data_IF_932227887085
#
_entry.id   IF_932227887085
#
_cell.length_a   1.000
_cell.length_b   1.000
_cell.length_c   1.000
_cell.angle_alpha   90.00
_cell.angle_beta   90.00
_cell.angle_gamma   90.00
#
_symmetry.space_group_name_H-M   'P 1'
#
loop_
_entity.id
_entity.type
_entity.pdbx_description
1 polymer ?
#
# COMPACT_ATOMS: atom_id res chain seq x y z
N UNK A 1 -13.65 -5.66 -10.03
CA UNK A 1 -12.40 -6.28 -10.37
C UNK A 1 -12.40 -7.82 -9.89
N UNK A 2 -12.43 -8.33 -10.70
CA UNK A 2 -12.71 -9.84 -10.68
C UNK A 2 -11.24 -9.84 -10.16
N UNK A 3 -10.80 -10.41 -8.71
CA UNK A 3 -9.03 -11.07 -8.72
C UNK A 3 -9.61 -12.18 -8.02
N UNK A 4 -8.94 -13.59 -8.11
CA UNK A 4 -8.72 -14.91 -7.88
C UNK A 4 -7.60 -14.73 -6.77
N UNK A 5 -8.20 -15.87 -5.74
CA UNK A 5 -7.17 -16.06 -4.73
C UNK A 5 -6.83 -17.08 -5.59
N UNK A 6 -5.67 -17.69 -5.91
CA UNK A 6 -5.39 -19.03 -6.73
C UNK A 6 -5.25 -19.99 -5.61
N UNK A 7 -5.57 -21.12 -6.53
CA UNK A 7 -5.82 -22.52 -6.02
C UNK A 7 -4.26 -22.97 -4.59
N UNK A 8 -3.47 -22.31 -5.08
CA UNK A 8 -2.19 -22.32 -4.66
C UNK A 8 -1.50 -20.71 -4.61
N UNK A 9 -0.49 -20.36 -3.95
CA UNK A 9 0.37 -19.04 -3.92
C UNK A 9 1.58 -20.18 -4.73
N UNK A 10 1.93 -19.22 -5.65
CA UNK A 10 2.99 -19.34 -7.09
C UNK A 10 4.35 -18.15 -6.95
N UNK A 11 4.34 -16.88 -6.55
CA UNK A 11 5.07 -15.97 -6.67
C UNK A 11 5.28 -15.26 -5.52
N UNK A 12 4.50 -14.98 -4.50
CA UNK A 12 4.83 -13.77 -3.35
C UNK A 12 4.86 -14.77 -2.11
N UNK A 13 5.78 -15.89 -2.16
CA UNK A 13 6.31 -16.30 -0.57
C UNK A 13 7.42 -15.56 0.14
N UNK A 14 6.87 -14.97 1.35
CA UNK A 14 7.56 -14.04 2.06
C UNK A 14 7.52 -14.29 3.88
N UNK A 15 8.74 -14.23 4.20
CA UNK A 15 8.84 -14.49 5.88
C UNK A 15 7.33 -13.82 6.76
N UNK A 16 7.37 -12.88 5.95
CA UNK A 16 6.56 -11.46 6.93
C UNK A 16 5.13 -12.01 6.20
N UNK A 17 4.84 -13.36 5.46
CA UNK A 17 3.69 -13.44 5.50
C UNK A 17 3.45 -14.80 6.42
N UNK A 18 4.37 -15.53 6.11
CA UNK A 18 4.32 -16.94 7.32
C UNK A 18 3.88 -17.87 6.40
N UNK A 19 3.32 -18.95 6.94
CA UNK A 19 3.18 -20.42 6.07
C UNK A 19 1.16 -20.35 5.93
N UNK A 20 0.66 -19.68 5.20
CA UNK A 20 -0.43 -19.57 5.35
C UNK A 20 -1.44 -20.58 4.34
N UNK A 21 -2.32 -21.97 4.73
CA UNK A 21 -2.77 -22.72 3.74
C UNK A 21 -3.82 -22.08 3.00
N UNK A 22 -3.12 -22.29 1.32
CA UNK A 22 -4.12 -21.92 0.19
C UNK A 22 -5.43 -22.66 0.73
N UNK A 23 -6.66 -21.75 -0.39
CA UNK A 23 -8.09 -21.63 0.12
C UNK A 23 -8.91 -23.07 -0.16
N UNK A 24 -7.89 -23.72 -0.93
CA UNK A 24 -8.22 -25.17 -1.76
C UNK A 24 -9.10 -25.41 -2.68
N UNK A 25 -9.51 -23.85 -2.92
CA UNK A 25 -10.73 -23.31 -4.48
C UNK A 25 -10.19 -21.91 -4.73
N UNK A 26 -10.25 -21.94 -6.03
CA UNK A 26 -10.21 -20.37 -6.24
C UNK A 26 -11.97 -19.50 -5.66
N UNK A 27 -11.62 -18.65 -5.59
CA UNK A 27 -12.70 -17.76 -5.25
C UNK A 27 -12.56 -16.15 -5.25
N UNK A 28 -13.68 -15.72 -6.28
CA UNK A 28 -13.51 -14.56 -7.32
C UNK A 28 -14.23 -13.84 -5.93
N UNK A 29 -13.93 -12.34 -5.98
CA UNK A 29 -14.69 -11.37 -5.22
C UNK A 29 -15.50 -10.60 -6.24
N UNK A 30 -17.00 -10.51 -6.75
CA UNK A 30 -17.54 -9.37 -7.47
C UNK A 30 -17.88 -8.22 -6.55
N UNK A 31 -17.68 -7.32 -6.91
CA UNK A 31 -18.06 -6.04 -6.37
C UNK A 31 -18.82 -5.14 -7.28
N UNK A 32 -20.09 -5.26 -6.98
CA UNK A 32 -21.13 -4.26 -7.57
C UNK A 32 -21.74 -3.04 -7.04
N UNK A 33 -21.41 -1.77 -7.76
CA UNK A 33 -22.18 -0.33 -7.55
C UNK A 33 -22.40 0.93 -7.99
N UNK A 34 -23.17 1.40 -7.47
CA UNK A 34 -23.70 2.72 -8.58
C UNK A 34 -23.10 3.49 -9.06
N UNK A 35 -22.55 3.68 -10.80
CA UNK A 35 -21.71 4.57 -11.22
C UNK A 35 -21.61 5.79 -10.62
N UNK A 36 -22.15 6.67 -10.20
CA UNK A 36 -21.69 7.46 -9.24
C UNK A 36 -20.66 6.93 -7.66
N UNK A 37 -20.37 5.79 -7.83
CA UNK A 37 -19.42 5.97 -6.20
C UNK A 37 -18.58 5.64 -6.86
N UNK A 38 -18.11 5.38 -8.19
CA UNK A 38 -16.65 5.29 -8.60
C UNK A 38 -15.99 6.49 -8.48
N UNK A 39 -17.05 7.79 -8.00
CA UNK A 39 -16.48 9.13 -7.92
C UNK A 39 -16.16 9.45 -6.19
N UNK A 40 -16.51 9.03 -5.90
CA UNK A 40 -16.16 8.35 -3.78
C UNK A 40 -15.24 7.78 -3.54
N UNK A 41 -13.89 6.99 -4.56
CA UNK A 41 -12.88 6.04 -4.57
C UNK A 41 -12.02 6.52 -4.15
N UNK A 42 -11.72 7.86 -3.90
CA UNK A 42 -10.70 8.73 -3.33
C UNK A 42 -10.44 10.16 -4.20
N UNK A 43 -9.26 10.88 -3.94
CA UNK A 43 -8.66 11.94 -4.84
C UNK A 43 -8.37 11.39 -5.87
N UNK A 44 -8.18 12.16 -7.00
CA UNK A 44 -7.30 11.78 -8.23
C UNK A 44 -5.96 12.00 -8.02
N UNK A 45 -5.18 10.91 -8.23
CA UNK A 45 -3.98 10.78 -8.44
C UNK A 45 -3.13 10.75 -9.53
N UNK A 46 -2.22 11.33 -9.81
CA UNK A 46 -1.46 11.34 -11.03
C UNK A 46 0.18 11.23 -10.71
N UNK A 47 0.66 10.07 -10.93
CA UNK A 47 2.28 9.98 -10.74
C UNK A 47 2.81 8.88 -11.98
N UNK A 48 4.27 9.85 -11.89
CA UNK A 48 5.20 8.80 -13.40
C UNK A 48 6.20 9.81 -13.46
N UNK A 49 6.86 9.07 -14.27
CA UNK A 49 8.47 9.55 -14.46
C UNK A 49 7.71 9.88 -16.40
N UNK A 50 8.44 11.16 -16.68
CA UNK A 50 8.83 11.36 -18.15
C UNK A 50 9.72 10.52 -18.28
N UNK A 51 11.30 10.52 -18.09
CA UNK A 51 12.74 10.02 -17.51
C UNK A 51 12.53 8.97 -16.19
N UNK A 52 13.09 8.05 -16.38
CA UNK A 52 13.09 7.76 -14.89
C UNK A 52 14.51 6.42 -15.03
N UNK A 53 16.08 7.24 -14.70
CA UNK A 53 16.94 6.88 -15.34
C UNK A 53 17.29 6.79 -16.38
N UNK A 54 16.98 7.68 -17.11
CA UNK A 54 17.54 7.93 -18.49
C UNK A 54 18.06 8.75 -19.07
N UNK A 55 19.51 7.93 -20.47
CA UNK A 55 19.76 9.15 -20.66
C UNK A 55 18.66 10.00 -21.92
N UNK A 56 19.25 11.59 -21.40
CA UNK A 56 18.57 12.55 -22.24
C UNK A 56 19.61 13.51 -23.21
N UNK A 57 19.45 13.79 -24.57
CA UNK A 57 19.90 14.69 -24.59
C UNK A 57 19.30 16.26 -25.05
N UNK A 58 20.07 17.26 -24.77
CA UNK A 58 19.77 18.58 -24.90
C UNK A 58 18.84 18.86 -26.09
N UNK A 59 18.23 20.09 -25.17
CA UNK A 59 16.85 20.93 -25.90
C UNK A 59 15.65 19.48 -26.41
N UNK A 60 16.14 17.73 -26.22
CA UNK A 60 15.39 17.21 -26.58
C UNK A 60 13.83 17.52 -25.78
N UNK A 61 12.43 17.98 -26.26
CA UNK A 61 11.23 17.49 -25.49
C UNK A 61 10.98 16.11 -25.16
N UNK A 62 10.64 15.93 -23.88
CA UNK A 62 10.35 14.51 -23.32
C UNK A 62 8.98 14.37 -23.52
N UNK A 63 7.71 13.30 -23.50
CA UNK A 63 7.19 13.23 -24.00
C UNK A 63 6.09 13.84 -22.56
N UNK A 64 4.52 13.82 -23.12
CA UNK A 64 4.06 15.43 -22.50
C UNK A 64 3.28 14.13 -21.30
N UNK A 65 3.15 14.99 -20.36
CA UNK A 65 2.34 14.41 -18.95
C UNK A 65 1.31 15.48 -18.53
N UNK A 66 0.27 14.98 -18.75
CA UNK A 66 -1.03 15.16 -17.95
C UNK A 66 -1.22 15.85 -16.76
N UNK A 67 -1.35 17.71 -17.24
CA UNK A 67 -0.54 18.34 -15.61
C UNK A 67 -2.11 19.33 -15.63
N UNK A 68 -3.29 19.25 -16.01
CA UNK A 68 -4.44 19.57 -15.53
C UNK A 68 -5.13 18.44 -14.82
N UNK A 69 -6.21 18.52 -13.43
CA UNK A 69 -6.91 17.79 -13.16
C UNK A 69 -6.72 17.67 -11.91
N UNK A 70 -5.60 18.56 -11.69
CA UNK A 70 -4.57 17.99 -9.91
C UNK A 70 -4.48 19.42 -9.42
N UNK A 71 -5.02 19.14 -7.78
CA UNK A 71 -4.74 20.61 -7.20
C UNK A 71 -3.13 20.70 -6.62
N UNK A 72 -2.79 19.97 -6.08
CA UNK A 72 -1.13 19.67 -5.63
C UNK A 72 -0.31 18.97 -6.54
N UNK A 73 0.46 19.91 -7.13
CA UNK A 73 1.85 19.38 -8.62
C UNK A 73 3.26 19.55 -8.01
N UNK A 74 3.96 18.73 -8.23
CA UNK A 74 5.12 18.55 -8.35
C UNK A 74 5.94 17.58 -8.79
N UNK A 75 7.14 18.15 -8.86
CA UNK A 75 8.32 17.02 -10.04
C UNK A 75 9.77 16.83 -9.03
N UNK A 76 9.98 15.68 -8.78
CA UNK A 76 11.45 14.55 -8.65
C UNK A 76 12.14 15.03 -9.68
N UNK A 77 13.23 15.97 -9.73
CA UNK A 77 14.36 16.00 -10.10
C UNK A 77 15.51 15.52 -10.25
N UNK A 78 16.04 14.67 -10.79
CA UNK A 78 17.35 14.29 -10.28
C UNK A 78 18.62 13.98 -11.85
N UNK A 79 19.66 13.92 -11.76
CA UNK A 79 20.90 13.96 -12.61
C UNK A 79 21.78 13.48 -12.19
N UNK A 80 23.12 12.46 -12.68
CA UNK A 80 24.05 12.17 -12.35
C UNK A 80 25.04 13.27 -12.61
N UNK A 81 25.09 14.45 -13.81
CA UNK A 81 26.08 15.32 -14.57
C UNK A 81 26.95 16.26 -13.53
N UNK A 82 28.65 16.19 -13.24
CA UNK A 82 29.10 16.69 -12.36
C UNK A 82 29.20 18.33 -12.38
N UNK A 83 28.13 18.76 -13.27
CA UNK A 83 27.82 19.95 -13.22
C UNK A 83 26.26 20.50 -13.33
N UNK A 84 25.87 21.74 -12.74
CA UNK A 84 24.39 21.77 -12.57
C UNK A 84 23.92 21.82 -13.99
N UNK A 85 22.51 21.24 -14.06
CA UNK A 85 22.11 21.09 -15.15
C UNK A 85 20.76 22.01 -15.00
N UNK A 86 20.10 22.47 -16.04
CA UNK A 86 19.03 23.39 -16.42
C UNK A 86 17.63 22.60 -16.73
N UNK A 87 16.42 22.13 -16.37
CA UNK A 87 15.15 21.67 -16.64
C UNK A 87 14.47 23.28 -16.92
N UNK A 88 14.45 23.23 -18.56
CA UNK A 88 13.35 23.85 -18.72
C UNK A 88 11.75 23.06 -18.91
N UNK A 89 10.78 22.90 -18.37
CA UNK A 89 9.52 22.90 -18.16
C UNK A 89 8.50 24.36 -19.49
N UNK A 90 8.19 23.17 -20.31
CA UNK A 90 7.05 24.22 -21.02
C UNK A 90 5.79 23.23 -20.79
N UNK A 91 4.20 24.16 -21.02
CA UNK A 91 3.44 24.10 -21.53
C UNK A 91 2.48 23.89 -22.46
N UNK A 92 1.69 23.12 -22.61
CA UNK A 92 0.29 23.18 -23.87
C UNK A 92 -0.62 23.82 -22.90
N UNK A 93 -1.43 25.05 -23.25
CA UNK A 93 -2.62 25.30 -21.92
C UNK A 93 -3.52 24.97 -22.53
N UNK A 94 -3.86 24.57 -23.84
CA UNK A 94 -4.95 24.05 -24.47
C UNK A 94 -5.14 22.67 -25.11
N UNK A 95 -3.97 22.08 -25.11
CA UNK A 95 -3.77 20.69 -25.43
C UNK A 95 -4.11 20.19 -27.06
N UNK A 96 -3.85 21.78 -27.65
CA UNK A 96 -3.76 21.71 -28.86
C UNK A 96 -1.88 21.82 -29.18
N UNK A 97 -1.18 21.07 -28.91
CA UNK A 97 0.03 21.32 -29.26
C UNK A 97 1.35 22.53 -29.42
N UNK A 98 0.53 23.66 -29.10
CA UNK A 98 1.09 24.61 -28.72
C UNK A 98 1.70 25.09 -27.27
N UNK A 99 2.91 24.66 -27.28
CA UNK A 99 4.37 25.07 -26.01
C UNK A 99 4.56 26.31 -25.76
N UNK A 100 4.39 26.91 -24.99
CA UNK A 100 4.98 28.10 -24.34
C UNK A 100 5.84 27.61 -23.30
N UNK A 101 6.87 28.28 -22.89
CA UNK A 101 7.94 28.40 -21.15
C UNK A 101 7.03 28.55 -20.92
N UNK A 102 7.19 27.62 -19.48
CA UNK A 102 6.59 27.47 -18.29
C UNK A 102 7.54 28.10 -16.81
N UNK A 103 8.53 27.24 -16.97
CA UNK A 103 9.56 27.43 -15.82
C UNK A 103 11.15 26.77 -16.22
N UNK A 104 11.60 27.52 -15.15
CA UNK A 104 13.22 26.91 -15.88
C UNK A 104 13.87 26.55 -13.94
N UNK A 105 14.43 25.19 -14.23
CA UNK A 105 14.94 25.14 -12.47
C UNK A 105 16.58 24.38 -12.85
N UNK A 106 17.51 24.94 -12.60
CA UNK A 106 18.52 24.65 -12.37
C UNK A 106 18.89 23.48 -10.94
N UNK A 107 18.96 22.60 -11.02
CA UNK A 107 19.46 21.46 -10.32
C UNK A 107 21.08 21.34 -10.00
N UNK A 108 21.99 21.38 -9.12
CA UNK A 108 23.19 21.32 -8.71
C UNK A 108 23.78 20.16 -9.51
N UNK A 109 25.20 20.05 -9.58
CA UNK A 109 25.79 19.02 -10.07
C UNK A 109 25.57 17.56 -8.76
N UNK A 110 25.08 16.78 -10.02
CA UNK A 110 25.05 15.31 -8.89
C UNK A 110 23.34 15.64 -7.90
N UNK A 111 22.64 16.28 -8.12
CA UNK A 111 21.65 17.10 -7.42
C UNK A 111 20.59 16.60 -7.77
N UNK A 112 19.37 16.52 -6.44
CA UNK A 112 18.30 16.51 -6.59
C UNK A 112 17.63 17.67 -6.31
N UNK A 113 16.44 18.04 -6.85
CA UNK A 113 15.31 19.01 -6.28
C UNK A 113 13.98 18.56 -6.86
N UNK A 114 13.23 18.88 -5.59
CA UNK A 114 11.66 19.31 -5.70
C UNK A 114 11.13 20.48 -5.76
N UNK A 115 10.22 20.45 -7.03
CA UNK A 115 9.60 21.85 -7.61
C UNK A 115 8.59 21.54 -7.59
N UNK A 116 7.68 22.45 -6.59
CA UNK A 116 6.32 22.48 -6.93
C UNK A 116 5.83 23.43 -7.92
N UNK A 117 4.34 23.55 -8.41
CA UNK A 117 3.58 23.82 -9.08
C UNK A 117 3.05 25.19 -8.60
N UNK A 118 2.72 26.37 -8.86
CA UNK A 118 1.85 27.08 -8.23
C UNK A 118 0.64 26.97 -8.88
N UNK A 119 -0.74 27.45 -8.75
CA UNK A 119 -2.10 27.09 -8.61
C UNK A 119 -2.33 28.03 -10.03
N UNK A 120 -1.34 29.20 -10.56
CA UNK A 120 -1.18 29.72 -11.66
C UNK A 120 -0.51 29.19 -13.08
N UNK A 121 0.26 28.20 -12.57
CA UNK A 121 0.75 27.52 -13.44
C UNK A 121 -0.09 26.43 -14.23
N UNK A 122 -0.85 27.02 -15.24
CA UNK A 122 -2.03 25.97 -15.72
C UNK A 122 -1.83 25.74 -17.08
N UNK A 123 -2.00 24.47 -17.63
CA UNK A 123 -2.44 23.73 -18.88
C UNK A 123 -2.68 22.39 -18.66
N UNK A 124 -2.46 21.80 -20.22
CA UNK A 124 -3.36 20.61 -20.11
C UNK A 124 -2.37 19.74 -19.83
N UNK A 125 -0.81 19.74 -20.31
CA UNK A 125 -0.05 18.85 -20.32
C UNK A 125 1.34 20.26 -20.05
N UNK A 126 2.32 19.72 -19.77
CA UNK A 126 3.37 19.69 -19.15
C UNK A 126 4.58 18.46 -19.90
N UNK A 127 5.71 19.14 -20.23
CA UNK A 127 7.39 18.40 -20.92
C UNK A 127 8.08 19.37 -20.35
N UNK A 128 9.20 18.39 -20.60
CA UNK A 128 10.54 19.10 -20.06
C UNK A 128 11.75 18.88 -20.96
N UNK A 129 12.41 19.97 -21.05
CA UNK A 129 13.86 19.57 -21.86
C UNK A 129 15.09 20.02 -21.16
N UNK A 130 15.97 19.32 -21.18
CA UNK A 130 17.93 19.64 -20.32
C UNK A 130 18.43 20.62 -21.51
N UNK A 131 19.15 21.49 -20.81
CA UNK A 131 20.04 22.68 -21.48
C UNK A 131 21.25 22.01 -22.47
N UNK A 132 21.40 20.39 -21.61
CA UNK A 132 23.17 19.85 -22.31
C UNK A 132 22.20 18.25 -21.83
N UNK A 133 23.48 17.26 -22.52
CA UNK A 133 23.18 15.78 -22.81
C UNK A 133 23.61 15.43 -21.35
N UNK A 134 22.41 14.39 -20.50
CA UNK A 134 22.89 14.19 -19.46
C UNK A 134 22.58 12.57 -19.91
N UNK A 135 23.68 11.30 -18.82
CA UNK A 135 23.52 9.78 -18.76
C UNK A 135 22.49 8.99 -17.92
N UNK A 136 21.68 10.01 -16.57
CA UNK A 136 21.06 9.15 -15.96
C UNK A 136 20.38 10.53 -15.33
N UNK A 137 18.72 10.55 -15.80
CA UNK A 137 18.04 11.71 -15.37
C UNK A 137 16.59 11.00 -15.30
N UNK A 138 16.06 11.69 -13.68
CA UNK A 138 14.85 11.24 -14.08
C UNK A 138 13.90 12.49 -13.10
N UNK A 139 12.64 12.59 -13.99
CA UNK A 139 12.01 13.71 -13.86
C UNK A 139 10.41 13.15 -13.76
N UNK A 140 10.32 13.20 -12.64
CA UNK A 140 9.19 12.01 -11.64
C UNK A 140 8.20 12.94 -11.26
N UNK A 141 7.10 13.08 -11.56
CA UNK A 141 5.97 13.99 -11.32
C UNK A 141 5.43 13.17 -10.31
N UNK A 142 4.65 13.83 -9.16
CA UNK A 142 3.50 13.71 -7.90
C UNK A 142 2.62 14.76 -8.03
N UNK A 143 1.79 14.22 -8.84
CA UNK A 143 0.22 15.22 -8.51
C UNK A 143 -0.94 14.72 -7.87
N UNK A 144 -1.86 15.33 -6.84
CA UNK A 144 -2.89 14.69 -6.27
C UNK A 144 -3.80 16.01 -6.04
N UNK A 145 -5.14 15.87 -5.93
CA UNK A 145 -6.41 16.71 -5.84
C UNK A 145 -6.53 16.38 -4.10
N UNK A 146 -6.71 17.79 -3.29
CA UNK A 146 -7.10 17.88 -1.97
C UNK A 146 -8.00 16.64 -1.77
N UNK A 147 -7.73 16.12 -0.30
CA UNK A 147 -8.29 15.11 0.47
C UNK A 147 -9.45 15.34 1.54
N UNK A 148 -11.03 15.86 0.90
CA UNK A 148 -11.50 15.94 1.41
C UNK A 148 -12.10 15.32 2.90
N UNK A 149 -11.30 13.67 2.99
CA UNK A 149 -11.70 13.34 4.02
C UNK A 149 -10.74 13.51 5.40
N UNK A 150 -11.97 13.54 6.10
CA UNK A 150 -11.55 13.47 7.60
C UNK A 150 -10.38 12.89 8.30
N UNK A 151 -9.30 12.86 9.09
CA UNK A 151 -8.32 12.14 10.08
C UNK A 151 -9.17 11.62 10.68
N UNK A 152 -10.13 10.88 11.25
CA UNK A 152 -10.86 10.12 11.57
C UNK A 152 -11.77 9.15 10.95
N UNK A 153 -11.92 7.63 11.51
CA UNK A 153 -12.85 6.89 10.88
C UNK A 153 -13.83 6.82 11.05
N UNK A 154 -14.66 6.28 9.95
CA UNK A 154 -16.32 6.45 10.07
C UNK A 154 -16.50 5.24 11.42
N UNK A 155 -17.85 5.91 11.84
CA UNK A 155 -18.13 5.05 13.13
C UNK A 155 -18.28 3.85 12.80
N UNK A 156 -18.82 3.37 11.70
CA UNK A 156 -18.86 1.93 10.89
C UNK A 156 -17.62 0.92 11.86
N UNK A 157 -17.10 1.75 11.80
CA UNK A 157 -15.24 0.80 12.59
C UNK A 157 -15.42 1.08 13.97
N UNK A 158 -16.21 1.46 14.28
CA UNK A 158 -16.41 1.69 16.34
C UNK A 158 -16.30 0.56 17.29
N UNK A 159 -16.65 -0.53 16.01
CA UNK A 159 -16.88 -2.09 16.70
C UNK A 159 -15.08 -3.16 16.21
N UNK A 160 -14.58 -1.76 15.85
CA UNK A 160 -12.98 -2.42 15.81
C UNK A 160 -12.06 -2.30 16.85
N UNK A 161 -11.32 -3.19 17.26
CA UNK A 161 -10.60 -3.13 18.53
C UNK A 161 -9.34 -2.05 18.59
N UNK A 162 -9.47 -1.38 19.42
CA UNK A 162 -8.25 -0.30 19.66
C UNK A 162 -7.41 -1.03 20.16
N UNK A 163 -5.65 -0.16 20.18
CA UNK A 163 -4.69 -0.56 20.64
C UNK A 163 -4.78 -0.68 22.13
N UNK A 164 -5.62 0.15 22.73
CA UNK A 164 -5.43 -0.26 24.17
C UNK A 164 -6.54 -1.05 24.63
N UNK A 165 -7.71 -1.59 24.20
CA UNK A 165 -8.66 -2.12 24.28
C UNK A 165 -7.99 -3.08 25.50
N UNK A 166 -8.46 -3.47 26.56
CA UNK A 166 -8.24 -5.32 27.20
C UNK A 166 -9.39 -6.26 27.07
N UNK A 167 -10.92 -5.78 26.99
CA UNK A 167 -11.88 -6.22 26.68
C UNK A 167 -12.31 -6.24 25.30
N UNK A 168 -11.61 -7.88 24.35
CA UNK A 168 -12.31 -7.52 22.62
C UNK A 168 -12.11 -9.34 22.95
N UNK A 169 -12.76 -9.29 21.49
CA UNK A 169 -12.69 -10.78 20.30
C UNK A 169 -11.87 -10.72 19.25
N UNK A 170 -11.40 -11.60 19.44
CA UNK A 170 -10.95 -11.98 17.71
C UNK A 170 -9.66 -13.07 17.37
N UNK A 171 -9.49 -13.30 16.68
CA UNK A 171 -8.92 -14.52 16.47
C UNK A 171 -8.51 -15.00 14.69
N UNK A 172 -8.37 -16.12 14.86
CA UNK A 172 -7.84 -16.70 13.24
C UNK A 172 -9.10 -16.82 12.46
N UNK A 173 -9.24 -16.51 11.31
CA UNK A 173 -10.18 -16.56 9.96
C UNK A 173 -9.53 -17.07 8.55
N UNK A 174 -9.97 -18.19 7.98
CA UNK A 174 -9.90 -19.03 6.97
C UNK A 174 -11.13 -19.07 5.93
N UNK A 175 -10.47 -18.67 4.83
CA UNK A 175 -12.14 -19.38 3.39
C UNK A 175 -11.44 -21.16 3.67
N UNK A 176 -12.81 -21.51 3.46
CA UNK A 176 -12.05 -23.34 3.94
C UNK A 176 -12.71 -23.89 1.68
N UNK A 177 -11.76 -24.67 2.02
CA UNK A 177 -12.09 -25.11 0.43
C UNK A 177 -13.17 -26.40 0.42
N UNK A 178 -12.60 -27.38 -0.40
CA UNK A 178 -13.43 -28.20 -0.68
C UNK A 178 -15.29 -28.09 -1.17
N UNK A 179 -15.80 -27.32 -1.75
CA UNK A 179 -16.55 -26.31 -1.82
C UNK A 179 -18.09 -25.87 -0.27
N UNK A 180 -17.25 -25.99 0.43
CA UNK A 180 -17.73 -25.76 1.90
C UNK A 180 -18.65 -24.27 1.72
N UNK A 181 -17.88 -23.46 0.94
CA UNK A 181 -18.23 -22.04 1.10
C UNK A 181 -18.78 -21.05 2.29
N UNK A 182 -17.67 -21.31 2.99
CA UNK A 182 -17.69 -21.23 4.37
C UNK A 182 -16.41 -20.73 5.03
N UNK A 183 -16.51 -19.45 5.94
CA UNK A 183 -15.18 -19.13 6.78
C UNK A 183 -15.50 -19.62 8.04
N UNK A 184 -14.04 -20.74 8.28
CA UNK A 184 -13.72 -20.55 9.34
C UNK A 184 -13.31 -19.65 10.63
N UNK A 185 -13.73 -19.67 12.02
CA UNK A 185 -13.69 -18.67 12.83
C UNK A 185 -13.07 -19.40 14.18
N UNK A 186 -11.54 -19.39 14.31
CA UNK A 186 -11.57 -19.56 15.73
C UNK A 186 -11.40 -18.67 16.47
N UNK A 187 -12.01 -18.24 17.04
CA UNK A 187 -12.57 -16.91 18.36
C UNK A 187 -11.84 -17.23 19.70
N UNK A 188 -11.07 -15.90 20.02
CA UNK A 188 -10.89 -16.11 21.38
C UNK A 188 -11.35 -14.80 22.28
N UNK A 189 -12.25 -14.96 22.94
CA UNK A 189 -12.61 -14.03 24.28
C UNK A 189 -11.58 -13.27 24.94
N UNK A 190 -11.19 -11.62 25.03
CA UNK A 190 -10.13 -11.67 25.72
C UNK A 190 -11.24 -10.66 27.11
N UNK A 191 -10.39 -11.46 28.51
CA UNK A 191 -10.98 -10.48 29.53
C UNK A 191 -9.95 -9.99 30.25
N UNK A 192 -9.36 -9.06 30.67
CA UNK A 192 -8.86 -8.09 31.53
C UNK A 192 -7.32 -8.27 30.95
N UNK A 193 -6.91 -8.52 29.81
CA UNK A 193 -5.69 -8.64 28.85
C UNK A 193 -5.37 -9.83 28.97
N UNK A 194 -6.43 -10.95 29.14
CA UNK A 194 -5.90 -12.36 29.02
C UNK A 194 -7.05 -13.25 28.04
N UNK A 195 -6.41 -13.90 26.63
CA UNK A 195 -6.95 -14.88 26.25
C UNK A 195 -7.61 -15.95 26.74
N UNK A 196 -8.87 -16.51 26.72
CA UNK A 196 -9.20 -17.15 26.90
C UNK A 196 -9.34 -18.48 26.35
N UNK A 197 -10.52 -19.24 26.13
CA UNK A 197 -10.10 -20.99 25.53
C UNK A 197 -10.62 -20.66 23.97
N UNK A 198 -9.74 -20.92 23.13
CA UNK A 198 -11.04 -20.77 21.53
C UNK A 198 -11.95 -21.67 21.24
N UNK A 199 -12.96 -21.18 20.88
CA UNK A 199 -14.26 -21.69 20.14
C UNK A 199 -14.27 -21.40 18.77
N UNK A 200 -14.77 -22.36 18.18
CA UNK A 200 -14.81 -22.24 17.07
C UNK A 200 -16.35 -22.14 16.29
N UNK A 201 -16.20 -21.04 15.20
CA UNK A 201 -17.02 -20.71 14.41
C UNK A 201 -17.57 -20.72 12.86
N UNK A 202 -18.32 -21.19 12.09
CA UNK A 202 -18.68 -20.83 10.68
C UNK A 202 -19.13 -19.69 10.29
N UNK A 203 -19.07 -18.99 9.54
CA UNK A 203 -19.73 -18.30 8.87
C UNK A 203 -19.98 -18.83 7.46
N UNK A 204 -21.44 -18.42 7.24
CA UNK A 204 -21.96 -19.23 6.22
C UNK A 204 -22.64 -18.02 5.06
N UNK A 205 -22.87 -18.79 3.51
CA UNK A 205 -23.64 -17.28 2.57
C UNK A 205 -24.34 -16.05 3.03
N UNK A 206 -25.18 -16.86 4.02
CA UNK A 206 -26.22 -15.55 4.60
C UNK A 206 -25.30 -14.60 5.40
N UNK A 207 -24.39 -14.36 5.74
CA UNK A 207 -23.50 -14.02 6.70
C UNK A 207 -23.69 -14.37 8.12
N UNK A 208 -24.82 -15.91 8.39
CA UNK A 208 -24.47 -16.28 9.65
C UNK A 208 -23.28 -16.93 10.67
N UNK A 209 -23.15 -16.03 11.62
CA UNK A 209 -21.97 -16.62 12.14
C UNK A 209 -22.42 -17.55 13.31
N UNK A 210 -21.82 -19.06 13.49
CA UNK A 210 -22.69 -20.45 14.07
C UNK A 210 -21.51 -20.64 15.06
N UNK A 211 -21.32 -21.12 16.44
CA UNK A 211 -20.89 -22.25 16.84
C UNK A 211 -21.12 -23.63 16.17
N UNK A 212 -19.98 -24.15 16.00
CA UNK A 212 -19.53 -25.44 15.68
C UNK A 212 -18.69 -26.36 16.35
N UNK A 213 -19.25 -27.66 17.10
CA UNK A 213 -18.10 -28.49 17.34
C UNK A 213 -17.57 -29.53 16.71
N UNK A 214 -16.45 -28.74 15.84
CA UNK A 214 -15.86 -29.87 15.01
C UNK A 214 -13.98 -29.43 15.27
N UNK A 215 -13.76 -30.26 16.53
CA UNK A 215 -12.21 -29.53 16.68
C UNK A 215 -10.93 -30.25 15.67
N UNK A 216 -11.43 -31.04 14.94
CA UNK A 216 -10.27 -31.42 14.02
C UNK A 216 -10.40 -30.16 12.48
N UNK A 217 -11.74 -29.58 12.75
CA UNK A 217 -11.47 -28.62 11.02
C UNK A 217 -10.98 -27.05 12.45
N UNK A 218 -10.86 -26.76 13.78
CA UNK A 218 -10.36 -25.79 14.61
C UNK A 218 -9.23 -25.98 14.45
N UNK A 219 -8.46 -27.62 14.52
CA UNK A 219 -6.95 -27.88 14.55
C UNK A 219 -6.46 -27.29 13.73
N UNK A 220 -6.67 -27.53 12.65
CA UNK A 220 -6.41 -27.51 10.98
C UNK A 220 -6.07 -26.01 10.78
N UNK A 221 -7.37 -25.22 11.16
CA UNK A 221 -7.57 -23.73 11.05
C UNK A 221 -6.10 -22.96 11.78
N UNK A 222 -6.20 -23.48 13.33
CA UNK A 222 -5.19 -23.06 13.67
C UNK A 222 -3.82 -23.20 13.41
N UNK A 223 -3.40 -24.27 13.48
CA UNK A 223 -2.06 -25.19 12.13
C UNK A 223 -1.68 -24.46 11.43
N UNK A 224 -2.87 -23.98 10.23
CA UNK A 224 -2.57 -23.60 8.66
C UNK A 224 -2.78 -21.97 8.58
N UNK A 225 -2.80 -21.00 9.58
CA UNK A 225 -3.21 -19.77 9.81
C UNK A 225 -2.05 -19.17 10.87
N UNK A 226 -1.31 -19.50 11.07
CA UNK A 226 -0.29 -18.89 12.17
C UNK A 226 0.15 -17.25 11.50
N UNK A 227 0.27 -16.63 12.46
CA UNK A 227 0.69 -15.23 12.11
C UNK A 227 2.25 -15.49 12.84
N UNK A 228 2.96 -15.32 11.82
CA UNK A 228 4.60 -15.01 12.28
C UNK A 228 4.81 -13.93 13.48
N UNK A 229 5.41 -14.20 14.15
CA UNK A 229 6.22 -13.51 15.20
C UNK A 229 7.48 -12.73 14.65
N UNK A 230 8.04 -12.20 15.40
CA UNK A 230 9.02 -11.82 15.62
C UNK A 230 9.58 -11.07 13.92
N UNK A 231 8.92 -10.61 13.00
CA UNK A 231 8.73 -10.49 12.13
C UNK A 231 9.28 -8.59 11.76
N UNK A 232 8.89 -7.99 12.62
CA UNK A 232 9.23 -6.62 13.04
C UNK A 232 10.07 -6.62 14.05
N UNK A 233 11.16 -5.52 13.88
CA UNK A 233 11.84 -4.60 14.94
C UNK A 233 12.09 -3.59 15.76
N UNK A 234 11.40 -2.98 16.71
CA UNK A 234 11.26 -1.34 17.18
C UNK A 234 12.62 -1.00 17.37
N UNK A 235 13.37 0.20 16.93
CA UNK A 235 14.27 0.80 17.47
C UNK A 235 13.67 2.07 17.80
N UNK A 236 14.22 2.81 18.33
CA UNK A 236 14.39 4.07 18.97
C UNK A 236 13.69 5.02 18.04
N UNK A 237 14.00 4.69 16.80
CA UNK A 237 13.52 6.01 15.59
C UNK A 237 12.62 5.39 14.54
N UNK A 238 12.80 3.94 14.71
CA UNK A 238 11.65 2.98 12.87
C UNK A 238 11.52 2.08 13.75
N UNK A 239 10.47 1.31 12.66
CA UNK A 239 10.41 -0.39 12.97
C UNK A 239 11.61 -0.50 11.67
N UNK A 240 12.02 -1.50 11.94
CA UNK A 240 13.11 -2.25 11.47
C UNK A 240 12.30 -3.89 10.72
N UNK A 241 12.49 -4.08 9.45
CA UNK A 241 12.03 -5.01 8.20
C UNK A 241 13.10 -5.39 7.79
N UNK A 242 13.11 -6.23 7.85
CA UNK A 242 14.36 -7.26 6.99
C UNK A 242 13.73 -8.42 6.03
N UNK A 243 13.93 -8.04 4.81
CA UNK A 243 13.14 -8.99 4.04
C UNK A 243 13.94 -10.31 3.59
N UNK A 244 13.59 -10.93 2.70
CA UNK A 244 13.89 -12.33 2.66
C UNK A 244 15.60 -12.37 1.69
N UNK A 245 15.74 -11.25 0.97
CA UNK A 245 17.24 -11.11 0.19
C UNK A 245 18.58 -10.55 1.44
N UNK A 246 17.81 -10.49 2.72
CA UNK A 246 18.72 -9.50 3.53
C UNK A 246 18.75 -8.24 3.58
N UNK A 247 17.98 -7.56 2.92
CA UNK A 247 18.11 -6.16 2.89
C UNK A 247 17.16 -5.84 4.16
N UNK A 248 17.33 -4.59 4.58
CA UNK A 248 17.32 -3.55 5.84
C UNK A 248 16.46 -2.61 5.44
N UNK A 249 15.40 -2.26 5.95
CA UNK A 249 13.90 -1.18 5.61
C UNK A 249 13.54 -0.90 7.17
N UNK A 250 13.51 0.85 6.48
CA UNK A 250 12.92 1.45 8.46
C UNK A 250 11.75 1.85 8.18
N UNK A 251 10.62 2.11 8.42
CA UNK A 251 9.41 2.59 8.33
C UNK A 251 9.08 3.42 9.30
N UNK A 252 8.20 4.38 9.59
CA UNK A 252 7.82 5.44 10.30
C UNK A 252 7.33 4.40 11.56
N UNK A 253 7.50 4.61 12.48
CA UNK A 253 6.64 4.42 13.76
C UNK A 253 5.45 4.99 13.60
N UNK A 254 4.36 4.66 14.17
CA UNK A 254 2.59 4.86 15.01
C UNK A 254 2.60 5.52 16.11
N UNK A 255 1.70 4.95 16.39
CA UNK A 255 1.61 4.52 18.14
C UNK A 255 2.25 3.62 18.87
N UNK A 256 3.02 4.33 20.01
CA UNK A 256 3.29 3.39 20.90
C UNK A 256 2.98 1.71 21.58
N UNK A 257 1.74 1.77 21.45
CA UNK A 257 0.85 0.64 21.31
C UNK A 257 1.57 -0.21 20.55
N UNK A 258 1.55 -0.03 19.21
CA UNK A 258 2.32 -1.44 18.35
C UNK A 258 3.74 -1.84 18.54
N UNK A 259 4.23 -1.20 19.76
CA UNK A 259 5.82 -1.59 20.45
C UNK A 259 5.49 -2.98 20.85
N UNK A 260 4.46 -3.37 21.07
CA UNK A 260 4.22 -4.88 21.65
C UNK A 260 3.27 -5.61 20.86
N UNK A 261 2.89 -7.13 20.68
CA UNK A 261 1.84 -7.74 20.45
C UNK A 261 0.68 -7.38 21.46
N UNK A 262 -0.71 -7.19 20.53
CA UNK A 262 -2.29 -7.76 21.36
C UNK A 262 -2.18 -8.75 22.24
N UNK A 263 -2.85 -8.52 22.98
CA UNK A 263 -3.76 -9.70 23.53
C UNK A 263 -3.59 -10.97 22.95
N UNK A 264 -4.02 -11.03 21.90
CA UNK A 264 -4.63 -12.28 20.91
C UNK A 264 -3.34 -12.80 20.39
N UNK A 265 -1.94 -11.92 20.83
CA UNK A 265 -1.00 -12.29 20.11
C UNK A 265 -0.34 -11.38 19.11
N UNK A 266 0.51 -11.86 18.24
CA UNK A 266 1.19 -11.20 17.15
C UNK A 266 0.13 -11.03 15.92
N UNK A 267 0.03 -9.73 15.29
CA UNK A 267 -0.79 -9.00 14.29
C UNK A 267 -0.46 -9.56 12.72
N UNK A 268 -1.36 -9.96 11.31
CA UNK A 268 -0.84 -10.54 10.74
C UNK A 268 0.36 -8.89 9.74
N UNK A 269 0.96 -9.57 9.67
CA UNK A 269 2.36 -8.07 9.11
C UNK A 269 2.09 -8.13 7.09
N UNK A 270 1.39 -9.23 6.97
CA UNK A 270 1.43 -8.80 5.45
C UNK A 270 0.58 -10.24 4.88
N UNK A 271 0.06 -9.70 3.78
CA UNK A 271 -1.17 -10.33 3.50
C UNK A 271 -1.36 -10.23 2.05
N UNK A 272 -1.44 -10.90 0.77
CA UNK A 272 -2.31 -10.80 0.05
C UNK A 272 -3.30 -10.43 -0.39
N UNK A 273 -3.44 -9.68 -0.74
CA UNK A 273 -5.02 -9.41 -0.91
C UNK A 273 -5.34 -9.05 -2.05
N UNK A 274 -4.61 -9.20 -3.45
CA UNK A 274 -5.02 -9.54 -4.83
C UNK A 274 -3.47 -9.95 -5.71
N UNK A 275 -3.78 -10.63 -6.62
CA UNK A 275 -2.66 -11.15 -7.20
C UNK A 275 -1.34 -10.33 -7.42
N UNK A 276 0.05 -10.63 -6.95
CA UNK A 276 1.06 -9.83 -6.90
C UNK A 276 1.05 -8.67 -5.89
N UNK A 277 0.23 -8.41 -5.40
CA UNK A 277 -0.04 -7.18 -4.10
C UNK A 277 -0.19 -7.75 -2.55
N UNK A 278 0.11 -7.05 -2.01
CA UNK A 278 0.23 -7.69 -0.43
C UNK A 278 0.00 -6.13 -0.21
N UNK A 279 -0.77 -6.52 0.73
CA UNK A 279 -1.25 -5.32 2.80
C UNK A 279 0.51 -6.16 3.50
N UNK A 280 1.24 -4.90 3.46
CA UNK A 280 1.69 -5.06 4.60
C UNK A 280 1.00 -4.04 5.85
N UNK A 281 1.18 -4.68 7.19
CA UNK A 281 0.47 -3.78 8.11
C UNK A 281 1.84 -3.46 9.26
N UNK A 282 2.31 -2.20 9.29
CA UNK A 282 3.32 -2.23 10.34
C UNK A 282 2.66 -0.69 11.06
N UNK A 283 3.36 -0.70 12.39
CA UNK A 283 2.85 -0.07 13.13
C UNK A 283 1.36 0.95 13.08
N UNK A 284 0.31 0.08 12.51
CA UNK A 284 -1.30 0.50 12.61
C UNK A 284 -0.99 1.38 11.13
N UNK A 285 -0.85 1.24 10.00
CA UNK A 285 -0.14 1.43 8.78
C UNK A 285 -0.33 0.66 7.94
N UNK A 286 -0.80 0.87 6.91
CA UNK A 286 -1.11 -0.22 5.70
C UNK A 286 -0.31 0.26 4.97
N UNK A 287 0.46 -0.50 3.53
CA UNK A 287 1.49 -0.35 3.31
C UNK A 287 1.17 -1.52 2.02
N UNK A 288 1.07 -0.69 1.00
CA UNK A 288 1.02 -1.78 -0.26
C UNK A 288 2.10 -2.38 -1.17
N UNK A 289 2.31 -3.23 -0.93
CA UNK A 289 3.57 -4.32 -1.05
C UNK A 289 3.95 -5.18 -2.52
N UNK A 290 4.29 -4.28 -3.03
CA UNK A 290 4.03 -5.26 -4.32
C UNK A 290 5.39 -6.34 -4.79
N UNK A 291 4.89 -7.80 -5.65
CA UNK A 291 5.26 -8.55 -5.82
C UNK A 291 6.58 -8.70 -6.05
N UNK A 292 7.48 -9.70 -5.43
CA UNK A 292 8.77 -9.53 -5.40
C UNK A 292 10.14 -9.21 -6.98
N UNK A 293 9.14 -10.10 -8.04
CA UNK A 293 9.90 -9.52 -9.27
C UNK A 293 9.27 -7.81 -9.54
N UNK A 294 8.47 -7.43 -9.50
CA UNK A 294 7.85 -5.96 -9.66
C UNK A 294 8.60 -5.02 -8.57
N UNK A 295 9.85 -5.26 -8.09
CA UNK A 295 10.52 -4.72 -7.20
C UNK A 295 10.41 -4.61 -5.72
N UNK A 296 9.69 -5.36 -5.23
CA UNK A 296 8.80 -5.85 -3.50
C UNK A 296 9.17 -4.56 -2.90
N UNK A 297 9.76 -4.64 -1.88
CA UNK A 297 9.83 -4.13 -0.47
C UNK A 297 10.23 -2.34 -0.79
N UNK A 298 11.37 -2.33 -2.05
CA UNK A 298 11.74 -1.06 -2.09
C UNK A 298 11.08 -0.54 -3.07
N UNK A 299 9.65 -0.34 -3.37
CA UNK A 299 8.55 -0.02 -4.34
C UNK A 299 7.00 0.50 -3.21
N UNK A 300 7.35 0.25 -1.55
CA UNK A 300 6.16 -0.03 -1.24
C UNK A 300 5.72 1.45 -1.16
N UNK A 301 4.35 1.47 -0.89
CA UNK A 301 3.81 2.56 -0.73
C UNK A 301 2.69 2.94 0.51
N UNK A 302 2.70 3.60 1.21
CA UNK A 302 1.45 3.90 2.16
C UNK A 302 0.31 4.16 1.56
N UNK A 303 -0.78 3.53 2.07
CA UNK A 303 -2.26 3.18 2.10
C UNK A 303 -2.85 4.02 2.95
N UNK A 304 -3.03 3.53 4.16
CA UNK A 304 -3.86 4.33 5.18
C UNK A 304 -3.18 3.76 6.24
N UNK A 305 -3.28 4.86 7.57
CA UNK A 305 -3.04 4.84 8.66
C UNK A 305 -4.44 4.27 9.64
N UNK A 306 -4.23 3.09 9.89
CA UNK A 306 -5.96 2.82 10.84
C UNK A 306 -5.74 2.56 12.67
N UNK A 307 -4.88 2.17 12.66
CA UNK A 307 -4.38 2.51 14.38
C UNK A 307 -5.62 1.64 14.54
N UNK A 308 -5.55 0.26 14.34
CA UNK A 308 -6.06 -1.13 15.04
C UNK A 308 -5.27 -2.08 14.71
N UNK A 309 -5.84 -2.84 15.83
CA UNK A 309 -5.16 -4.37 15.88
C UNK A 309 -6.07 -5.38 14.64
N UNK A 310 -5.54 -5.60 13.85
CA UNK A 310 -5.80 -6.67 12.62
C UNK A 310 -4.59 -7.58 12.34
#
# INVERSE_FOLDING_TARGET
GCDDTAKSEFLNKRNAKGDIAAPGQSHSNLWFTEPGRVDELGPPLGRGAVWLDEAVRANTPSDAFLFAGFDHRGVHLTHDAGVPVRFNFEVDREGNDLWTSLREVTVPARGYQWVGFADGDKGAWVRVRLDRDCDHVTAFFAFANRDPRPDRGDDRFAGLAQPEDRDLCGGLIRARGANLRTLGFSARQVGDGRPGAAAYYELDGDCRLRPVDDPQAQAFLEANTQVPDDVLEVDAASVLYVDDDGNRWRLPKGDPAFDAPGWLGPERIDREVVTERDLFNCHGTFYELPARNAGGFALIRPIATHNRRI
#
